data_IF_315551724591
#
_entry.id   IF_315551724591
#
_cell.length_a   1.000
_cell.length_b   1.000
_cell.length_c   1.000
_cell.angle_alpha   90.00
_cell.angle_beta   90.00
_cell.angle_gamma   90.00
#
_symmetry.space_group_name_H-M   'P 1'
#
loop_
_entity.id
_entity.type
_entity.pdbx_description
1 polymer ?
#
# COMPACT_ATOMS: atom_id res chain seq x y z
N UNK A 1 -0.75 -5.17 -34.00
CA UNK A 1 -1.73 -4.27 -33.32
C UNK A 1 -0.83 -4.82 -32.30
N UNK A 2 -0.68 -3.66 -31.07
CA UNK A 2 0.02 -3.91 -29.70
C UNK A 2 -0.87 -4.54 -28.91
N UNK A 3 -0.79 -5.42 -27.84
CA UNK A 3 -1.57 -6.01 -26.92
C UNK A 3 -1.62 -4.85 -25.53
N UNK A 4 -2.99 -4.94 -25.18
CA UNK A 4 -3.52 -4.17 -23.99
C UNK A 4 -4.38 -4.95 -22.99
N UNK A 5 -3.55 -5.61 -22.03
CA UNK A 5 -4.54 -6.73 -21.37
C UNK A 5 -4.87 -5.89 -20.28
N UNK A 6 -6.09 -6.12 -19.99
CA UNK A 6 -6.81 -5.53 -18.80
C UNK A 6 -6.87 -6.37 -17.53
N UNK A 7 -6.89 -6.12 -16.72
CA UNK A 7 -6.72 -6.61 -15.52
C UNK A 7 -7.90 -5.92 -14.60
N UNK A 8 -9.36 -6.67 -14.22
CA UNK A 8 -10.08 -5.86 -13.38
C UNK A 8 -10.96 -6.76 -12.68
N UNK A 9 -11.92 -5.96 -11.18
CA UNK A 9 -12.72 -6.71 -10.45
C UNK A 9 -13.92 -7.74 -11.60
N UNK A 10 -13.81 -9.08 -10.96
CA UNK A 10 -14.76 -9.55 -12.07
C UNK A 10 -15.95 -9.84 -11.10
N UNK A 11 -16.96 -9.33 -11.45
CA UNK A 11 -18.33 -9.61 -10.36
C UNK A 11 -18.88 -10.74 -10.99
N UNK A 12 -19.74 -10.95 -10.09
CA UNK A 12 -20.95 -12.19 -10.70
C UNK A 12 -21.90 -11.42 -11.65
N UNK A 13 -22.64 -12.00 -12.72
CA UNK A 13 -23.60 -11.64 -13.05
C UNK A 13 -24.73 -10.58 -13.25
N UNK A 14 -24.85 -9.59 -13.12
CA UNK A 14 -25.76 -8.35 -12.74
C UNK A 14 -25.61 -7.39 -11.38
N UNK A 15 -23.81 -7.77 -11.01
CA UNK A 15 -23.37 -6.96 -9.82
C UNK A 15 -23.15 -5.69 -10.60
N UNK A 16 -22.61 -4.58 -9.06
CA UNK A 16 -22.48 -3.43 -9.31
C UNK A 16 -20.98 -3.72 -9.52
N UNK A 17 -20.04 -4.28 -9.29
CA UNK A 17 -19.09 -4.58 -9.72
C UNK A 17 -18.68 -5.17 -10.91
N UNK A 18 -19.61 -5.81 -11.61
CA UNK A 18 -19.69 -6.39 -12.99
C UNK A 18 -19.95 -5.14 -14.48
N UNK A 19 -21.04 -4.42 -13.65
CA UNK A 19 -21.71 -3.26 -14.25
C UNK A 19 -20.43 -2.16 -14.66
N UNK A 20 -19.54 -1.62 -12.92
CA UNK A 20 -18.76 -0.55 -13.73
C UNK A 20 -17.29 -1.14 -14.22
N UNK A 21 -17.30 -2.54 -14.02
CA UNK A 21 -15.61 -2.78 -14.59
C UNK A 21 -15.85 -3.23 -16.14
N UNK A 22 -17.25 -3.49 -16.64
CA UNK A 22 -17.97 -3.36 -17.82
C UNK A 22 -17.92 -1.76 -18.94
N UNK A 23 -18.31 -0.95 -17.51
CA UNK A 23 -18.87 0.62 -18.17
C UNK A 23 -17.20 1.02 -18.08
N UNK A 24 -16.17 1.07 -17.14
CA UNK A 24 -14.60 1.43 -17.51
C UNK A 24 -14.10 0.62 -18.40
N UNK A 25 -14.19 -0.16 -18.92
CA UNK A 25 -13.34 -1.26 -19.81
C UNK A 25 -14.28 -0.24 -21.29
N UNK A 26 -15.87 -0.28 -21.16
CA UNK A 26 -16.26 0.34 -22.55
C UNK A 26 -16.40 1.87 -22.63
N UNK A 27 -16.03 2.56 -21.77
CA UNK A 27 -16.07 3.91 -22.13
C UNK A 27 -14.71 4.56 -21.89
N UNK A 28 -13.82 4.07 -21.45
CA UNK A 28 -12.20 4.27 -20.95
C UNK A 28 -11.20 3.90 -21.76
N UNK A 29 -11.03 2.72 -20.79
CA UNK A 29 -9.94 1.66 -21.54
C UNK A 29 -10.00 1.85 -23.24
N UNK A 30 -11.08 0.86 -23.71
CA UNK A 30 -11.58 0.35 -24.86
C UNK A 30 -10.91 1.51 -26.04
N UNK A 31 -11.50 2.88 -25.71
CA UNK A 31 -11.15 3.78 -26.85
C UNK A 31 -9.67 4.52 -26.74
N UNK A 32 -9.49 4.31 -25.79
CA UNK A 32 -7.95 5.38 -25.66
C UNK A 32 -7.02 4.77 -26.17
N UNK A 33 -7.10 3.09 -26.17
CA UNK A 33 -6.20 2.06 -26.53
C UNK A 33 -6.32 1.85 -28.21
N UNK A 34 -7.63 1.67 -28.55
CA UNK A 34 -7.54 1.93 -29.77
C UNK A 34 -7.22 3.23 -30.86
N UNK A 35 -7.41 4.15 -29.87
CA UNK A 35 -7.11 5.78 -30.67
C UNK A 35 -5.19 5.50 -30.56
N UNK A 36 -4.88 4.53 -29.59
CA UNK A 36 -2.96 4.15 -29.28
C UNK A 36 -2.61 2.82 -30.17
N UNK A 37 -3.37 2.21 -30.96
CA UNK A 37 -3.08 1.15 -31.82
C UNK A 37 -2.89 -0.05 -30.79
N UNK A 38 -3.52 -0.28 -30.25
CA UNK A 38 -3.39 -1.26 -28.95
C UNK A 38 -4.91 -2.31 -29.17
N UNK A 39 -5.05 -3.08 -29.08
CA UNK A 39 -6.03 -4.09 -29.00
C UNK A 39 -6.13 -4.73 -27.40
N UNK A 40 -7.77 -4.71 -27.19
CA UNK A 40 -7.99 -4.37 -25.71
C UNK A 40 -8.30 -6.10 -25.36
N UNK A 41 -7.65 -6.41 -24.49
CA UNK A 41 -7.68 -7.89 -23.94
C UNK A 41 -8.40 -8.18 -22.66
N UNK A 42 -9.25 -9.05 -22.24
CA UNK A 42 -9.88 -9.10 -20.38
C UNK A 42 -10.05 -10.59 -20.48
N UNK A 43 -9.42 -11.12 -19.71
CA UNK A 43 -9.51 -12.45 -19.78
C UNK A 43 -11.14 -13.54 -19.71
N UNK A 44 -12.09 -12.91 -19.60
CA UNK A 44 -13.31 -13.44 -19.46
C UNK A 44 -14.29 -13.15 -20.70
N UNK A 45 -13.59 -12.38 -21.54
CA UNK A 45 -14.17 -12.58 -23.27
C UNK A 45 -13.22 -13.38 -23.99
N UNK A 46 -12.28 -14.07 -23.66
CA UNK A 46 -11.69 -15.13 -24.26
C UNK A 46 -12.46 -16.15 -24.36
N UNK A 47 -12.84 -17.09 -25.31
CA UNK A 47 -13.46 -18.45 -25.66
C UNK A 47 -11.89 -19.17 -25.78
N UNK A 48 -11.30 -19.89 -24.96
CA UNK A 48 -10.16 -20.45 -25.30
C UNK A 48 -10.51 -21.91 -23.95
N UNK A 49 -9.85 -22.96 -24.90
CA UNK A 49 -9.47 -24.43 -24.01
C UNK A 49 -8.54 -24.82 -22.81
N UNK A 50 -7.46 -23.57 -23.81
CA UNK A 50 -6.55 -23.68 -22.24
C UNK A 50 -6.90 -23.24 -20.67
N UNK A 51 -6.73 -23.54 -19.73
CA UNK A 51 -6.86 -22.90 -18.66
C UNK A 51 -6.54 -21.80 -17.98
N UNK A 52 -8.15 -20.95 -17.70
CA UNK A 52 -8.38 -19.61 -17.40
C UNK A 52 -6.13 -18.63 -16.65
N UNK A 53 -6.37 -19.56 -15.66
CA UNK A 53 -4.86 -19.50 -15.33
C UNK A 53 -3.58 -18.97 -16.14
N UNK A 54 -3.42 -19.96 -16.92
CA UNK A 54 -2.33 -19.99 -18.00
C UNK A 54 -2.49 -18.83 -19.18
N UNK A 55 -3.91 -18.23 -19.28
CA UNK A 55 -4.01 -17.69 -20.47
C UNK A 55 -3.88 -16.31 -19.57
N UNK A 56 -4.65 -15.93 -18.31
CA UNK A 56 -3.56 -14.64 -17.59
C UNK A 56 -2.36 -15.03 -17.47
N UNK A 57 -1.75 -15.50 -17.13
CA UNK A 57 -0.65 -15.35 -17.04
C UNK A 57 0.44 -15.12 -18.16
N UNK A 58 0.20 -16.00 -19.38
CA UNK A 58 0.52 -15.75 -20.90
C UNK A 58 0.63 -14.11 -21.31
N UNK A 59 -0.90 -13.76 -20.88
CA UNK A 59 -1.07 -11.89 -21.04
C UNK A 59 -0.40 -10.99 -20.19
N UNK A 60 -0.53 -11.51 -19.24
CA UNK A 60 0.44 -10.76 -17.85
C UNK A 60 1.87 -10.31 -18.34
N UNK A 61 2.50 -11.83 -18.96
CA UNK A 61 3.92 -11.87 -19.59
C UNK A 61 4.26 -10.97 -20.31
N UNK A 62 3.25 -10.93 -21.81
CA UNK A 62 3.86 -11.02 -23.08
C UNK A 62 3.20 -9.48 -23.32
N UNK A 63 2.18 -9.26 -22.98
CA UNK A 63 1.15 -8.09 -23.55
C UNK A 63 2.59 -6.97 -23.18
N UNK A 64 2.06 -6.04 -24.47
CA UNK A 64 3.08 -4.72 -24.51
C UNK A 64 2.89 -3.45 -23.00
N UNK A 65 1.63 -3.91 -23.17
CA UNK A 65 0.74 -2.69 -22.07
C UNK A 65 -0.62 -3.71 -21.22
N UNK A 66 -0.34 -3.70 -19.71
CA UNK A 66 -1.06 -3.89 -19.13
C UNK A 66 -1.64 -2.94 -18.55
N UNK A 67 -3.29 -2.72 -18.40
CA UNK A 67 -4.38 -1.86 -17.63
C UNK A 67 -4.66 -2.46 -16.14
N UNK A 68 -4.60 -2.44 -15.05
CA UNK A 68 -5.25 -2.77 -13.61
C UNK A 68 -6.35 -1.46 -13.43
N UNK A 69 -7.77 -2.28 -12.80
CA UNK A 69 -8.67 -1.62 -11.80
C UNK A 69 -8.58 -1.62 -10.95
N UNK A 70 -7.84 -1.04 -9.87
CA UNK A 70 -7.81 -1.46 -8.34
C UNK A 70 -8.76 -1.23 -7.29
N UNK A 71 -9.58 -1.62 -8.14
CA UNK A 71 -11.18 -0.60 -7.46
C UNK A 71 -11.58 -2.24 -6.76
N UNK A 72 -12.58 -1.78 -5.51
CA UNK A 72 -12.85 -2.60 -4.62
C UNK A 72 -11.59 -3.36 -4.08
N UNK A 73 -10.66 -3.02 -4.21
CA UNK A 73 -9.61 -4.05 -3.23
C UNK A 73 -9.74 -5.06 -4.14
N UNK A 74 -9.67 -5.61 -5.42
CA UNK A 74 -10.24 -6.87 -5.37
C UNK A 74 -8.34 -7.76 -5.03
N UNK A 75 -8.23 -8.70 -4.12
CA UNK A 75 -7.22 -9.56 -4.04
C UNK A 75 -6.22 -10.02 -5.18
N UNK A 76 -7.09 -10.61 -6.29
CA UNK A 76 -6.87 -11.25 -7.70
C UNK A 76 -6.29 -10.31 -8.56
N UNK A 77 -7.31 -8.91 -8.41
CA UNK A 77 -5.90 -7.62 -9.33
C UNK A 77 -5.15 -7.15 -8.53
N UNK A 78 -4.96 -7.36 -7.49
CA UNK A 78 -3.86 -6.70 -6.86
C UNK A 78 -2.33 -8.31 -7.15
N UNK A 79 -2.98 -9.23 -6.74
CA UNK A 79 -2.05 -10.63 -7.38
C UNK A 79 -1.25 -10.24 -8.76
N UNK A 80 -2.13 -10.09 -9.91
CA UNK A 80 -1.68 -9.86 -11.46
C UNK A 80 -1.00 -8.63 -10.96
N UNK A 81 -1.48 -7.28 -10.30
CA UNK A 81 -0.64 -6.05 -11.10
C UNK A 81 1.02 -6.20 -10.26
N UNK A 82 1.03 -7.41 -9.11
CA UNK A 82 2.40 -7.55 -8.73
C UNK A 82 3.05 -8.59 -9.65
N UNK A 83 2.47 -9.38 -10.17
CA UNK A 83 2.85 -10.25 -11.24
C UNK A 83 3.78 -9.62 -12.16
N UNK A 84 2.58 -8.91 -13.17
CA UNK A 84 3.18 -7.84 -14.23
C UNK A 84 4.09 -6.96 -13.43
N UNK A 85 4.31 -6.49 -12.41
CA UNK A 85 5.60 -5.45 -12.00
C UNK A 85 6.43 -5.94 -11.78
N UNK A 86 6.85 -7.68 -11.47
CA UNK A 86 7.85 -8.18 -11.76
C UNK A 86 8.66 -8.72 -12.78
N UNK A 87 7.61 -8.03 -14.30
CA UNK A 87 8.66 -8.11 -15.25
C UNK A 87 8.88 -6.98 -16.27
N UNK A 88 8.96 -5.67 -14.86
CA UNK A 88 9.53 -4.28 -15.17
C UNK A 88 9.20 -3.92 -16.82
N UNK A 89 8.09 -4.27 -17.28
CA UNK A 89 7.33 -3.74 -18.20
C UNK A 89 6.54 -3.53 -17.77
N UNK A 90 5.66 -2.17 -19.20
CA UNK A 90 4.35 -0.75 -18.75
C UNK A 90 3.04 -1.60 -18.14
N UNK A 91 2.89 -0.98 -17.26
CA UNK A 91 1.75 -0.84 -16.66
C UNK A 91 1.27 0.58 -15.40
N UNK A 92 -0.34 0.69 -16.69
CA UNK A 92 -0.76 1.62 -15.52
C UNK A 92 -2.61 1.21 -14.71
N UNK A 93 -2.25 1.61 -13.32
CA UNK A 93 -3.43 1.66 -12.70
C UNK A 93 -4.47 2.59 -12.90
N UNK A 94 -5.38 2.36 -12.97
CA UNK A 94 -6.80 2.86 -12.85
C UNK A 94 -7.15 2.43 -10.74
N UNK A 95 -8.11 3.76 -10.47
CA UNK A 95 -8.74 3.05 -8.62
C UNK A 95 -10.54 4.31 -9.31
N UNK A 96 -11.12 3.86 -8.53
CA UNK A 96 -12.19 4.86 -8.97
C UNK A 96 -12.14 5.77 -7.48
N UNK A 97 -12.57 7.55 -8.01
CA UNK A 97 -12.10 8.19 -6.74
C UNK A 97 -12.94 8.04 -5.55
N UNK A 98 -11.81 8.32 -4.74
CA UNK A 98 -12.81 8.15 -3.49
C UNK A 98 -12.48 7.16 -3.04
N UNK A 99 -11.66 5.80 -3.70
CA UNK A 99 -10.95 4.89 -2.64
C UNK A 99 -9.76 4.63 -2.33
N UNK A 100 -8.54 4.62 -1.50
CA UNK A 100 -7.49 4.86 -1.00
C UNK A 100 -6.77 3.22 -1.52
N UNK A 101 -5.47 3.72 -1.76
CA UNK A 101 -4.93 2.43 -1.87
C UNK A 101 -3.94 1.86 -0.57
N UNK A 102 -3.78 0.72 -0.65
CA UNK A 102 -2.44 0.45 0.73
C UNK A 102 -1.52 1.03 0.11
N UNK A 103 -0.50 1.25 1.27
CA UNK A 103 0.71 1.85 1.34
C UNK A 103 1.12 1.61 0.19
N UNK A 104 1.51 0.29 0.31
CA UNK A 104 2.92 -1.05 -0.23
C UNK A 104 2.30 -0.56 -2.21
N UNK A 105 1.52 -0.02 -2.37
CA UNK A 105 0.69 0.00 -3.85
C UNK A 105 0.59 1.10 -4.64
N UNK A 106 0.11 2.01 -3.28
CA UNK A 106 -0.12 3.77 -3.28
C UNK A 106 1.10 4.53 -3.30
N UNK A 107 2.62 3.71 -3.64
CA UNK A 107 3.67 4.19 -4.29
C UNK A 107 3.75 4.57 -5.90
N UNK A 108 2.80 3.94 -6.64
CA UNK A 108 2.83 3.85 -8.17
C UNK A 108 1.43 5.04 -8.71
N UNK A 109 2.21 5.94 -9.51
CA UNK A 109 1.08 6.47 -10.23
C UNK A 109 -0.47 5.55 -10.51
N UNK A 110 -1.35 6.23 -9.85
CA UNK A 110 -2.56 5.83 -9.95
C UNK A 110 -3.40 6.99 -10.87
N UNK A 111 -4.43 6.37 -11.79
CA UNK A 111 -5.13 7.25 -12.51
C UNK A 111 -6.55 7.09 -11.85
N UNK A 112 -7.28 7.85 -11.21
CA UNK A 112 -8.75 7.86 -10.31
C UNK A 112 -9.36 8.27 -11.28
N UNK A 113 -10.63 7.66 -11.44
CA UNK A 113 -11.49 7.50 -12.62
C UNK A 113 -13.04 7.88 -11.35
N UNK A 114 -14.04 8.38 -12.54
CA UNK A 114 -15.48 8.56 -12.21
C UNK A 114 -16.44 8.31 -13.35
N UNK A 115 -17.35 7.59 -12.93
CA UNK A 115 -18.45 7.18 -14.04
C UNK A 115 -19.50 7.84 -13.88
N UNK A 116 -19.86 8.60 -13.29
CA UNK A 116 -21.31 9.68 -13.14
C UNK A 116 -21.23 10.86 -13.64
N UNK A 117 -20.31 11.42 -14.00
CA UNK A 117 -19.73 12.48 -14.57
C UNK A 117 -18.98 12.41 -16.21
N UNK A 118 -19.88 12.73 -17.34
CA UNK A 118 -19.36 12.94 -18.46
C UNK A 118 -17.79 13.45 -17.97
N UNK A 119 -17.78 14.68 -17.74
CA UNK A 119 -16.43 15.28 -17.68
C UNK A 119 -15.62 14.92 -16.99
N UNK A 120 -15.99 14.13 -16.25
CA UNK A 120 -14.77 13.47 -16.05
C UNK A 120 -14.54 12.15 -16.04
N UNK A 121 -15.69 11.48 -16.81
CA UNK A 121 -14.70 10.25 -17.90
C UNK A 121 -13.77 11.18 -19.11
N UNK A 122 -14.15 11.98 -19.95
CA UNK A 122 -13.22 12.54 -20.91
C UNK A 122 -11.68 13.23 -20.35
N UNK A 123 -11.94 13.58 -18.93
CA UNK A 123 -10.42 14.05 -17.84
C UNK A 123 -10.05 12.57 -17.62
N UNK A 124 -10.42 11.56 -17.89
CA UNK A 124 -9.78 10.12 -17.07
C UNK A 124 -9.11 9.84 -18.76
N UNK A 125 -9.92 9.77 -19.55
CA UNK A 125 -9.48 9.25 -20.93
C UNK A 125 -7.60 9.99 -21.30
N UNK A 126 -8.08 11.51 -21.05
CA UNK A 126 -7.13 12.38 -21.34
C UNK A 126 -5.94 11.53 -21.02
N UNK A 127 -6.19 11.89 -19.41
CA UNK A 127 -5.00 11.21 -18.84
C UNK A 127 -4.38 9.84 -18.79
N UNK A 128 -5.47 9.33 -19.01
CA UNK A 128 -5.04 7.94 -19.67
C UNK A 128 -4.10 7.88 -21.46
N UNK A 129 -4.51 8.56 -22.31
CA UNK A 129 -3.62 8.61 -23.33
C UNK A 129 -2.39 9.02 -23.26
N UNK A 130 -2.18 10.36 -22.16
CA UNK A 130 -0.90 11.30 -21.76
C UNK A 130 -0.05 10.29 -21.43
N UNK A 131 -0.26 8.96 -20.19
CA UNK A 131 0.30 8.09 -19.98
C UNK A 131 0.92 7.12 -21.17
N UNK A 132 0.04 6.69 -21.72
CA UNK A 132 0.03 5.07 -22.82
C UNK A 132 0.73 5.96 -23.64
N UNK A 133 0.75 7.36 -24.16
CA UNK A 133 1.87 8.02 -24.76
C UNK A 133 3.50 8.51 -24.27
N UNK A 134 3.59 8.50 -23.16
CA UNK A 134 4.75 8.51 -22.15
C UNK A 134 5.26 7.38 -21.85
N UNK A 135 4.85 6.21 -21.55
CA UNK A 135 5.56 4.76 -21.19
C UNK A 135 5.54 4.09 -22.93
N UNK A 136 5.15 4.53 -24.11
CA UNK A 136 5.28 4.34 -25.11
C UNK A 136 6.73 4.30 -25.57
N UNK A 137 7.04 5.61 -25.74
CA UNK A 137 8.24 6.46 -25.95
C UNK A 137 9.69 6.13 -24.61
N UNK A 138 9.05 5.75 -23.71
CA UNK A 138 10.24 4.95 -22.56
C UNK A 138 10.62 3.78 -23.16
N UNK A 139 9.54 3.16 -23.76
CA UNK A 139 9.93 1.77 -24.36
C UNK A 139 10.74 2.14 -25.79
N UNK A 140 10.42 2.87 -26.45
CA UNK A 140 10.96 2.80 -27.66
C UNK A 140 12.41 2.86 -27.62
N UNK A 141 12.48 4.36 -26.47
CA UNK A 141 14.14 4.74 -26.29
C UNK A 141 14.76 3.56 -25.48
N UNK A 142 14.51 2.33 -25.03
CA UNK A 142 15.03 1.04 -24.23
C UNK A 142 15.26 0.39 -25.02
N UNK A 143 14.62 0.59 -26.01
CA UNK A 143 14.52 -0.58 -27.33
C UNK A 143 15.73 -0.88 -27.87
N UNK A 144 16.54 0.35 -28.46
CA UNK A 144 17.61 1.32 -28.98
C UNK A 144 19.02 0.28 -28.14
N UNK A 145 18.89 0.28 -26.86
CA UNK A 145 19.66 -0.04 -26.27
C UNK A 145 19.45 -0.76 -25.49
N UNK A 146 19.36 -2.08 -25.60
CA UNK A 146 20.39 -3.31 -24.74
C UNK A 146 20.06 -4.77 -25.23
N UNK A 147 21.17 -5.27 -25.18
CA UNK A 147 21.35 -6.73 -24.86
C UNK A 147 21.47 -7.13 -23.60
N UNK A 148 21.02 -7.13 -23.09
CA UNK A 148 21.43 -7.74 -21.96
C UNK A 148 20.26 -9.08 -20.96
N UNK A 149 20.01 -10.28 -21.48
CA UNK A 149 19.71 -11.42 -20.89
C UNK A 149 20.52 -11.50 -19.87
N UNK A 150 20.78 -10.78 -18.41
CA UNK A 150 21.07 -11.33 -17.40
C UNK A 150 21.23 -10.92 -16.08
N UNK A 151 20.27 -9.39 -16.32
CA UNK A 151 20.42 -8.71 -15.07
C UNK A 151 19.51 -8.97 -14.02
N UNK A 152 18.13 -9.85 -14.79
CA UNK A 152 17.11 -10.37 -14.23
C UNK A 152 16.71 -11.18 -12.76
N UNK A 153 17.80 -11.94 -13.02
CA UNK A 153 18.32 -12.92 -11.48
C UNK A 153 18.97 -12.07 -10.12
N UNK A 154 19.56 -10.81 -10.66
CA UNK A 154 20.30 -10.23 -9.52
C UNK A 154 19.24 -9.14 -8.93
N UNK A 155 18.46 -8.80 -10.28
CA UNK A 155 17.33 -8.02 -10.06
C UNK A 155 16.40 -8.24 -8.78
N UNK A 156 16.03 -9.77 -9.26
CA UNK A 156 14.98 -10.65 -7.90
C UNK A 156 15.14 -10.82 -7.13
N UNK A 157 16.74 -11.52 -7.23
CA UNK A 157 17.63 -11.97 -5.88
C UNK A 157 17.87 -10.78 -4.51
N UNK A 158 17.92 -9.17 -5.84
CA UNK A 158 17.57 -7.72 -4.68
C UNK A 158 16.45 -7.66 -4.04
N UNK A 159 15.39 -7.60 -4.95
CA UNK A 159 14.00 -7.57 -4.55
C UNK A 159 13.78 -8.42 -3.24
N UNK A 160 14.08 -9.98 -3.20
CA UNK A 160 13.51 -10.66 -2.45
C UNK A 160 14.32 -10.10 -1.35
N UNK A 161 15.29 -9.33 -1.38
CA UNK A 161 16.56 -9.35 0.07
C UNK A 161 15.67 -7.77 0.13
N UNK A 162 15.39 -7.07 -0.61
CA UNK A 162 14.65 -6.23 -0.01
C UNK A 162 13.19 -6.29 0.95
N UNK A 163 12.75 -7.12 0.22
CA UNK A 163 11.52 -7.71 1.08
C UNK A 163 11.66 -8.61 2.63
N UNK A 164 12.73 -9.21 2.49
CA UNK A 164 13.17 -9.61 3.81
C UNK A 164 13.76 -8.98 4.40
N UNK A 165 14.42 -7.67 4.31
CA UNK A 165 14.85 -6.53 5.17
C UNK A 165 13.58 -5.69 5.53
N UNK A 166 12.45 -5.82 4.48
CA UNK A 166 11.14 -4.69 5.15
C UNK A 166 10.43 -5.41 5.82
N UNK A 167 10.65 -6.69 6.26
CA UNK A 167 9.66 -7.48 6.61
C UNK A 167 10.06 -7.52 8.18
N UNK A 168 11.92 -7.55 8.20
CA UNK A 168 12.70 -7.72 9.84
C UNK A 168 12.69 -6.39 10.16
N UNK A 169 12.63 -5.08 9.50
CA UNK A 169 12.03 -3.83 10.11
C UNK A 169 10.60 -4.06 10.76
N UNK A 170 9.75 -4.29 9.94
CA UNK A 170 8.51 -4.04 10.31
C UNK A 170 8.27 -5.26 11.47
N UNK A 171 8.90 -5.97 11.75
CA UNK A 171 9.11 -7.15 12.52
C UNK A 171 9.48 -5.90 14.10
N UNK A 172 10.65 -5.92 13.62
CA UNK A 172 11.54 -4.57 14.63
C UNK A 172 10.87 -3.44 15.78
N UNK A 173 10.06 -3.01 15.05
CA UNK A 173 9.18 -1.80 14.66
C UNK A 173 7.68 -2.11 15.56
N UNK A 174 7.39 -3.52 15.32
CA UNK A 174 6.18 -3.88 16.56
C UNK A 174 6.61 -4.67 17.63
N UNK A 175 8.25 -5.12 17.47
CA UNK A 175 8.68 -5.63 19.03
C UNK A 175 8.88 -4.40 19.75
N UNK A 176 9.01 -3.30 19.33
CA UNK A 176 9.94 -1.79 20.10
C UNK A 176 8.35 -1.36 20.39
N UNK A 177 7.50 -1.35 19.48
CA UNK A 177 6.33 -0.81 20.16
C UNK A 177 5.83 -2.06 21.12
N UNK A 178 6.07 -2.95 21.72
CA UNK A 178 5.13 -3.53 22.52
C UNK A 178 6.30 -3.96 23.44
N UNK A 179 7.61 -3.41 23.25
CA UNK A 179 8.37 -3.49 24.37
C UNK A 179 7.96 -2.16 25.00
N UNK A 180 7.28 -1.06 24.82
CA UNK A 180 7.00 0.08 25.26
C UNK A 180 5.73 0.08 25.95
N UNK A 181 4.80 -0.47 25.43
CA UNK A 181 3.40 -1.17 26.20
C UNK A 181 3.83 -2.46 27.74
N UNK A 182 4.53 -3.34 26.88
CA UNK A 182 4.91 -3.81 28.38
C UNK A 182 5.59 -3.49 30.13
N UNK A 183 6.37 -2.57 29.57
CA UNK A 183 7.62 -1.59 30.60
C UNK A 183 5.96 -0.66 31.16
N UNK A 184 5.14 0.16 30.05
CA UNK A 184 4.26 0.63 30.73
C UNK A 184 3.49 -0.16 31.20
N UNK A 185 2.77 -1.44 31.17
CA UNK A 185 1.92 -1.77 31.98
C UNK A 185 2.76 -2.45 33.36
N UNK A 186 4.04 -3.14 32.79
CA UNK A 186 4.15 -3.34 34.48
C UNK A 186 4.84 -2.32 35.32
N UNK A 187 5.02 -1.25 34.80
CA UNK A 187 5.03 -0.04 35.04
C UNK A 187 3.51 0.58 35.95
N UNK A 188 2.73 0.32 35.78
CA UNK A 188 0.94 0.42 35.91
C UNK A 188 0.61 -0.36 36.84
N UNK A 189 1.35 -1.74 36.74
CA UNK A 189 1.48 -2.91 37.89
C UNK A 189 2.00 -2.81 38.86
N UNK A 190 3.35 -2.28 38.86
CA UNK A 190 3.88 -1.85 40.57
C UNK A 190 3.41 -0.94 40.94
N UNK A 191 2.77 0.12 40.22
CA UNK A 191 2.59 1.81 40.51
C UNK A 191 1.04 0.97 41.75
N UNK A 192 0.23 -0.26 40.87
CA UNK A 192 -0.81 -0.10 40.74
C UNK A 192 -0.93 -0.58 42.52
N UNK A 193 -0.12 -1.84 42.51
CA UNK A 193 0.75 -2.67 43.46
C UNK A 193 1.41 -2.07 44.98
N UNK A 194 1.59 -0.84 44.41
CA UNK A 194 2.68 0.16 45.87
C UNK A 194 1.66 0.89 46.15
N UNK A 195 0.28 1.65 45.30
CA UNK A 195 -0.71 2.39 46.06
C UNK A 195 -1.68 1.16 46.69
N UNK A 196 -1.95 -0.18 46.98
CA UNK A 196 -2.60 -0.56 47.08
C UNK A 196 -2.05 -1.32 48.97
N UNK A 197 -0.57 -1.27 48.77
CA UNK A 197 -0.22 -1.79 50.19
C UNK A 197 0.81 0.22 50.77
N UNK A 198 -0.22 1.00 50.07
CA UNK A 198 0.20 2.56 51.05
C UNK A 198 -0.98 3.32 51.60
N UNK A 199 -2.43 2.24 51.82
CA UNK A 199 -3.35 2.86 52.22
C UNK A 199 -2.88 3.34 53.74
N UNK A 200 -1.93 3.56 54.33
CA UNK A 200 -1.62 4.17 55.95
C UNK A 200 -0.82 5.36 56.51
N UNK A 201 -0.21 5.62 54.88
CA UNK A 201 1.15 6.52 55.41
C UNK A 201 0.49 8.07 54.19
N UNK A 202 1.12 8.84 55.11
CA UNK A 202 0.78 10.33 54.49
C UNK A 202 1.22 10.92 53.42
N UNK A 203 2.17 10.33 53.29
CA UNK A 203 3.25 10.27 52.26
C UNK A 203 2.77 9.13 51.01
N UNK A 204 2.58 8.56 51.10
CA UNK A 204 1.30 7.65 49.84
C UNK A 204 0.35 8.79 49.76
N UNK A 205 -0.06 9.64 50.72
CA UNK A 205 -1.68 10.09 49.82
C UNK A 205 -1.37 11.46 48.89
N UNK A 206 0.03 12.26 49.66
CA UNK A 206 0.70 13.28 48.64
C UNK A 206 1.10 12.63 47.50
N UNK A 207 1.77 11.69 47.39
CA UNK A 207 2.07 10.66 46.08
C UNK A 207 0.89 10.52 45.18
N UNK A 208 -0.13 9.95 45.59
CA UNK A 208 -1.00 9.78 44.66
C UNK A 208 -1.67 11.11 44.39
N UNK A 209 -1.69 11.76 45.14
CA UNK A 209 -2.49 13.70 44.39
C UNK A 209 -1.43 13.82 43.56
N UNK A 210 0.16 13.55 43.67
CA UNK A 210 0.96 14.16 42.27
C UNK A 210 0.78 13.66 41.62
N UNK A 211 0.62 12.00 41.76
CA UNK A 211 0.40 10.94 40.63
C UNK A 211 -0.67 11.39 39.45
N UNK A 212 -1.84 11.56 40.22
CA UNK A 212 -2.96 12.00 39.33
C UNK A 212 -3.25 13.50 38.53
N UNK A 213 -2.66 14.14 39.16
CA UNK A 213 -2.09 15.46 38.58
C UNK A 213 -1.39 15.41 37.77
N UNK A 214 -0.22 14.54 37.40
CA UNK A 214 0.33 14.54 36.11
C UNK A 214 -0.29 13.63 35.13
N UNK A 215 -0.73 12.76 35.47
CA UNK A 215 -1.44 11.87 34.42
C UNK A 215 -2.28 12.95 33.85
N UNK A 216 -2.74 13.83 34.32
CA UNK A 216 -3.86 14.87 33.80
C UNK A 216 -3.01 15.99 32.83
N UNK A 217 -1.80 15.85 33.50
CA UNK A 217 -1.12 17.05 32.86
C UNK A 217 0.32 16.84 32.67
N UNK A 218 0.14 16.14 31.60
CA UNK A 218 1.31 15.17 30.84
C UNK A 218 3.06 16.21 31.04
N UNK A 219 2.77 17.26 30.41
CA UNK A 219 4.01 18.37 30.19
C UNK A 219 4.83 18.81 32.14
N UNK A 220 4.26 18.19 33.32
CA UNK A 220 4.38 18.42 34.35
C UNK A 220 5.01 17.15 35.12
N UNK A 221 5.26 15.95 34.13
CA UNK A 221 5.65 14.88 34.82
C UNK A 221 7.25 15.19 34.68
N UNK A 222 7.62 15.72 33.35
CA UNK A 222 8.91 16.40 33.14
C UNK A 222 9.91 16.86 34.58
N UNK A 223 8.92 17.92 34.78
CA UNK A 223 9.64 18.68 35.75
C UNK A 223 9.51 18.13 37.15
N UNK A 224 8.61 17.24 37.63
CA UNK A 224 8.60 16.08 38.21
C UNK A 224 10.18 15.49 38.59
N UNK A 225 10.03 14.67 36.95
CA UNK A 225 11.27 13.91 37.35
C UNK A 225 12.86 14.87 36.88
N UNK A 226 13.21 15.96 36.85
CA UNK A 226 13.87 17.10 36.89
C UNK A 226 14.02 17.17 39.04
N UNK A 227 12.73 17.26 39.39
CA UNK A 227 12.74 17.50 40.86
C UNK A 227 13.56 15.86 41.69
N UNK A 228 13.02 15.11 41.06
CA UNK A 228 13.75 14.13 41.72
C UNK A 228 15.10 13.60 41.30
N UNK A 229 15.80 13.92 40.09
CA UNK A 229 17.06 13.73 39.92
C UNK A 229 17.68 14.77 40.73
N UNK A 230 17.42 16.27 40.93
CA UNK A 230 17.93 17.13 41.89
C UNK A 230 18.25 16.48 42.83
N UNK A 231 17.09 16.06 43.58
CA UNK A 231 17.07 15.49 45.40
C UNK A 231 18.02 14.14 45.03
N UNK A 232 17.90 12.91 43.77
CA UNK A 232 18.85 11.93 44.06
C UNK A 232 20.42 12.62 43.92
N UNK A 233 20.73 13.20 43.34
CA UNK A 233 22.02 13.58 43.18
C UNK A 233 22.65 14.54 43.77
N UNK A 234 21.74 15.38 45.19
CA UNK A 234 22.54 15.92 46.52
C UNK A 234 22.92 14.33 47.38
N UNK A 235 21.75 13.39 47.85
CA UNK A 235 21.87 12.32 48.34
C UNK A 235 23.31 11.55 47.98
N UNK A 236 23.80 11.62 47.25
CA UNK A 236 25.25 11.05 47.03
C UNK A 236 26.71 11.95 47.38
N UNK A 237 26.72 13.11 48.09
CA UNK A 237 27.55 14.04 48.47
C UNK A 237 27.08 14.48 50.19
N UNK A 238 26.30 13.59 50.95
CA UNK A 238 26.78 13.66 52.29
C UNK A 238 26.13 12.00 52.80
#
# INVERSE_FOLDING_TARGET
>A
MKTCFVVSPIGSDGSETRRRSDQVLKHIITPVCEQNDYEVVRVDRISDSDSIDQTIIKYLKESELVITDLTDHNPNVFFESGYRLAFDKPMIQLILEGQQLPFDVSTTRTINYKLDDPDKIEGTKQKLNETISTVTINNESKSEGLEQGQNSQVTQKIFSLLFDIKDEIIYLSKNIKSKDRIDLENMVHILTKQLQSAEQSTESRIFERLLTETINNPDKLDEMIEIIDRYSTRKKFN
#
